data_IF_299554554388
#
_entry.id   IF_299554554388
#
_cell.length_a   1.000
_cell.length_b   1.000
_cell.length_c   1.000
_cell.angle_alpha   90.00
_cell.angle_beta   90.00
_cell.angle_gamma   90.00
#
_symmetry.space_group_name_H-M   'P 1'
#
loop_
_entity.id
_entity.type
_entity.pdbx_description
1 polymer ?
#
# COMPACT_ATOMS: atom_id res chain seq x y z
N UNK A 1 11.26 7.21 -0.42
CA UNK A 1 12.37 6.38 -0.73
C UNK A 1 11.34 5.20 -0.30
N UNK A 2 11.06 4.46 0.51
CA UNK A 2 10.62 3.18 1.74
C UNK A 2 9.26 3.50 0.77
N UNK A 3 8.23 4.07 0.79
CA UNK A 3 6.86 3.80 0.23
C UNK A 3 6.62 3.96 -1.22
N UNK A 4 7.70 4.63 -1.93
CA UNK A 4 7.62 4.47 -3.36
C UNK A 4 7.78 3.54 -3.77
N UNK A 5 9.08 2.91 -3.24
CA UNK A 5 9.69 1.20 -3.68
C UNK A 5 8.29 0.11 -3.28
N UNK A 6 7.63 0.50 -2.37
CA UNK A 6 6.56 -0.31 -1.89
C UNK A 6 5.29 -0.53 -2.51
N UNK A 7 5.03 0.48 -2.67
CA UNK A 7 4.37 0.84 -4.34
C UNK A 7 3.88 0.15 -5.57
N UNK A 8 5.77 0.39 -6.25
CA UNK A 8 5.93 -0.27 -6.96
C UNK A 8 6.22 -1.61 -6.98
N UNK A 9 6.76 -2.26 -5.84
CA UNK A 9 6.39 -3.80 -5.54
C UNK A 9 4.77 -4.25 -6.09
N UNK A 10 4.00 -3.34 -4.93
CA UNK A 10 2.93 -3.59 -4.74
C UNK A 10 2.06 -3.80 -6.09
N UNK A 11 2.13 -2.78 -7.16
CA UNK A 11 1.30 -2.64 -7.89
C UNK A 11 1.73 -2.95 -8.86
N UNK A 12 3.10 -3.26 -9.62
CA UNK A 12 3.74 -3.56 -10.45
C UNK A 12 4.03 -5.17 -11.09
N UNK A 13 4.56 -6.01 -9.63
CA UNK A 13 4.62 -7.24 -9.38
C UNK A 13 3.81 -8.13 -8.71
N UNK A 14 2.65 -7.37 -8.07
CA UNK A 14 2.43 -8.08 -7.18
C UNK A 14 0.05 -7.93 -7.88
N UNK A 15 -0.02 -6.98 -8.47
CA UNK A 15 -0.72 -6.34 -9.00
C UNK A 15 -2.17 -6.09 -7.91
N UNK A 16 -1.50 -5.59 -6.89
CA UNK A 16 -1.93 -5.31 -5.81
C UNK A 16 -2.56 -3.62 -5.28
N UNK A 17 -2.85 -3.09 -4.24
CA UNK A 17 -3.42 -1.67 -3.92
C UNK A 17 -2.44 -1.71 -2.52
N UNK A 18 -1.90 -0.22 -2.46
CA UNK A 18 -1.36 0.62 -1.35
C UNK A 18 -2.59 1.70 -0.80
N UNK A 19 -3.27 1.59 0.52
CA UNK A 19 -4.45 2.89 0.54
C UNK A 19 -3.66 3.70 1.94
N UNK A 20 -3.57 4.21 1.82
CA UNK A 20 -3.73 5.41 2.90
C UNK A 20 -4.82 6.16 3.80
N UNK A 21 -4.85 5.94 4.86
CA UNK A 21 -6.11 6.27 5.69
C UNK A 21 -5.36 7.46 6.74
N UNK A 22 -5.23 8.47 6.73
CA UNK A 22 -4.81 9.45 7.53
C UNK A 22 -5.91 10.71 8.54
N UNK A 23 -5.96 10.46 9.55
CA UNK A 23 -6.69 11.10 10.08
C UNK A 23 -5.74 11.72 11.39
N UNK A 24 -5.83 13.34 11.22
CA UNK A 24 -5.54 13.80 12.60
C UNK A 24 -5.62 13.82 13.97
N UNK A 25 -4.73 13.79 14.33
CA UNK A 25 -4.64 13.49 16.05
C UNK A 25 -5.19 12.19 16.44
N UNK A 26 -5.18 10.68 15.42
CA UNK A 26 -5.57 9.44 15.20
C UNK A 26 -4.44 8.84 14.91
N UNK A 27 -3.64 9.19 13.81
CA UNK A 27 -2.43 8.91 13.06
C UNK A 27 -2.79 8.07 11.83
N UNK A 28 -2.26 7.33 11.17
CA UNK A 28 -2.15 7.01 10.04
C UNK A 28 -2.09 5.67 9.71
N UNK A 29 -2.96 4.34 8.84
CA UNK A 29 -3.44 3.69 9.07
C UNK A 29 -2.62 3.30 7.25
N UNK A 30 -2.29 2.33 6.93
CA UNK A 30 -1.48 1.68 5.82
C UNK A 30 -1.74 0.19 5.17
N UNK A 31 -3.14 0.06 4.46
CA UNK A 31 -3.27 -0.62 4.24
C UNK A 31 -3.06 -1.55 2.92
N UNK A 32 -2.66 -2.85 2.51
CA UNK A 32 -2.35 -3.50 1.23
C UNK A 32 -3.25 -4.47 1.23
N UNK A 33 -3.67 -4.57 -0.31
CA UNK A 33 -4.31 -5.71 -0.62
C UNK A 33 -3.35 -6.56 -1.62
N UNK A 34 -3.37 -8.10 -1.72
CA UNK A 34 -2.22 -8.58 -2.32
C UNK A 34 -3.04 -9.55 -3.12
N UNK A 35 -3.39 -9.64 -4.22
CA UNK A 35 -4.13 -10.14 -4.68
C UNK A 35 -3.79 -12.18 -4.31
N UNK A 36 -4.54 -13.10 -3.86
CA UNK A 36 -3.87 -14.43 -3.92
C UNK A 36 -3.66 -15.41 -5.34
N UNK A 37 -4.43 -14.98 -6.47
CA UNK A 37 -3.96 -14.88 -7.63
C UNK A 37 -3.81 -14.00 -8.61
N UNK A 38 -2.80 -14.06 -9.34
CA UNK A 38 -2.23 -12.80 -10.80
C UNK A 38 -3.00 -13.31 -11.91
#
# INVERSE_FOLDING_TARGET
MGLAICYQIITEQHQGSLECFSEFKKGTEFVITIPVIQ
#
